data_IF_703109923222
#
_entry.id   IF_703109923222
#
_cell.length_a   1.000
_cell.length_b   1.000
_cell.length_c   1.000
_cell.angle_alpha   90.00
_cell.angle_beta   90.00
_cell.angle_gamma   90.00
#
_symmetry.space_group_name_H-M   'P 1'
#
loop_
_entity.id
_entity.type
_entity.pdbx_description
1 polymer ?
#
# COMPACT_ATOMS: atom_id res chain seq x y z
N UNK A 1 4.48 -7.58 -37.33
CA UNK A 1 4.97 -8.09 -36.11
C UNK A 1 5.96 -7.45 -35.10
N UNK A 2 6.11 -6.41 -35.47
CA UNK A 2 6.89 -5.19 -34.00
C UNK A 2 5.73 -4.50 -33.52
N UNK A 3 5.26 -3.87 -34.09
CA UNK A 3 3.61 -3.32 -33.64
C UNK A 3 2.75 -4.04 -33.09
N UNK A 4 2.51 -5.11 -33.05
CA UNK A 4 1.82 -6.27 -31.87
C UNK A 4 2.53 -6.50 -30.94
N UNK A 5 3.74 -6.99 -31.28
CA UNK A 5 5.08 -7.25 -30.07
C UNK A 5 4.33 -5.91 -28.94
N UNK A 6 5.04 -4.44 -29.44
CA UNK A 6 4.81 -3.70 -28.46
C UNK A 6 3.41 -3.65 -28.01
N UNK A 7 2.04 -3.81 -28.55
CA UNK A 7 1.15 -3.58 -28.18
C UNK A 7 1.31 -4.52 -27.03
N UNK A 8 1.58 -6.37 -26.79
CA UNK A 8 0.91 -7.19 -26.72
C UNK A 8 2.02 -6.92 -24.91
N UNK A 9 3.33 -6.66 -25.19
CA UNK A 9 3.99 -5.44 -23.97
C UNK A 9 3.45 -4.78 -23.31
N UNK A 10 2.80 -3.72 -23.78
CA UNK A 10 2.00 -2.68 -23.34
C UNK A 10 0.54 -3.37 -22.93
N UNK A 11 -0.11 -4.20 -23.27
CA UNK A 11 -1.36 -5.29 -22.92
C UNK A 11 -0.37 -5.49 -21.33
N UNK A 12 0.31 -6.59 -21.21
CA UNK A 12 0.84 -7.15 -20.08
C UNK A 12 1.57 -5.95 -19.14
N UNK A 13 1.59 -4.99 -19.41
CA UNK A 13 2.14 -4.00 -18.74
C UNK A 13 0.96 -3.44 -17.86
N UNK A 14 -0.65 -2.85 -18.57
CA UNK A 14 -1.32 -2.68 -18.46
C UNK A 14 -1.83 -4.46 -17.61
N UNK A 15 -1.69 -5.53 -17.86
CA UNK A 15 -2.22 -6.44 -16.82
C UNK A 15 -1.98 -6.50 -15.55
N UNK A 16 -0.32 -6.81 -15.74
CA UNK A 16 0.30 -6.53 -14.57
C UNK A 16 0.35 -5.37 -13.78
N UNK A 17 -0.60 -4.45 -14.07
CA UNK A 17 -0.59 -3.34 -13.07
C UNK A 17 -2.11 -3.70 -12.52
N UNK A 18 -2.76 -4.68 -13.38
CA UNK A 18 -4.49 -4.29 -12.70
C UNK A 18 -4.63 -5.32 -12.00
N UNK A 19 -3.83 -6.75 -11.05
CA UNK A 19 -3.21 -7.35 -9.74
C UNK A 19 -2.04 -7.26 -9.76
N UNK A 20 -1.63 -5.90 -8.49
CA UNK A 20 -0.55 -6.62 -7.98
C UNK A 20 -0.06 -7.12 -7.20
N UNK A 21 0.42 -8.48 -6.89
CA UNK A 21 0.23 -8.65 -5.28
C UNK A 21 2.18 -8.33 -5.31
N UNK A 22 2.56 -8.47 -4.12
CA UNK A 22 3.96 -8.28 -3.32
C UNK A 22 4.33 -9.35 -2.71
N UNK A 23 5.67 -9.90 -3.12
CA UNK A 23 6.57 -11.25 -1.78
C UNK A 23 6.63 -10.76 -1.03
N UNK A 24 6.41 -10.81 0.42
CA UNK A 24 6.49 -10.79 1.26
C UNK A 24 6.99 -11.98 2.15
N UNK A 25 8.28 -12.13 2.92
CA UNK A 25 8.54 -13.13 3.44
C UNK A 25 8.09 -14.58 2.71
N UNK A 26 8.25 -14.78 1.17
CA UNK A 26 7.25 -15.65 0.97
C UNK A 26 5.77 -15.85 0.31
N UNK A 27 5.04 -15.08 1.19
CA UNK A 27 3.97 -15.28 1.12
C UNK A 27 3.74 -13.58 -0.43
N UNK A 28 2.43 -14.06 -1.38
CA UNK A 28 1.68 -13.49 -1.71
C UNK A 28 0.94 -12.33 -1.13
N UNK A 29 0.99 -11.20 -1.08
CA UNK A 29 0.05 -9.76 -0.57
C UNK A 29 -0.74 -8.84 -1.47
N UNK A 30 -1.74 -8.44 -0.88
CA UNK A 30 -2.09 -7.21 -2.12
C UNK A 30 -1.44 -6.16 -2.24
N UNK A 31 -1.40 -5.81 -3.21
CA UNK A 31 -1.00 -4.34 -3.42
C UNK A 31 -1.32 -3.50 -4.83
N UNK A 32 -1.09 -2.42 -4.79
CA UNK A 32 -1.98 -1.55 -5.55
C UNK A 32 -1.22 -0.63 -5.76
N UNK A 33 -0.94 -0.08 -7.29
CA UNK A 33 0.31 0.88 -7.54
C UNK A 33 -0.26 2.96 -7.18
N UNK A 34 0.58 2.94 -6.72
CA UNK A 34 0.22 4.36 -5.87
C UNK A 34 -0.57 5.52 -6.68
N UNK A 35 0.15 5.48 -8.06
CA UNK A 35 -0.01 6.16 -9.06
C UNK A 35 -1.59 6.30 -9.81
N UNK A 36 -2.38 5.35 -8.92
CA UNK A 36 -3.82 4.73 -9.67
C UNK A 36 -4.72 3.95 -8.48
N UNK A 37 -3.81 4.12 -7.29
CA UNK A 37 -4.98 3.39 -6.76
C UNK A 37 -5.88 4.40 -6.09
N UNK A 38 -7.36 4.00 -5.62
CA UNK A 38 -8.38 4.49 -5.55
C UNK A 38 -8.42 4.70 -4.33
N UNK A 39 -9.34 5.61 -3.36
CA UNK A 39 -9.99 5.05 -1.75
C UNK A 39 -10.45 3.91 -1.76
N UNK A 40 -11.65 3.28 -2.99
CA UNK A 40 -11.93 2.06 -2.25
C UNK A 40 -10.79 1.13 -2.31
N UNK A 41 -9.67 0.80 -2.88
CA UNK A 41 -9.24 0.11 -3.45
C UNK A 41 -7.75 -0.14 -1.18
N UNK A 42 -7.96 1.44 -1.58
CA UNK A 42 -7.06 1.43 0.06
C UNK A 42 -8.17 1.21 0.82
N UNK A 43 -9.09 1.50 1.18
CA UNK A 43 -10.30 0.39 1.98
C UNK A 43 -9.92 -0.71 2.05
N UNK A 44 -9.56 -1.46 0.62
CA UNK A 44 -9.64 -3.02 0.35
C UNK A 44 -8.26 -3.55 1.53
N UNK A 45 -7.43 -2.61 1.43
CA UNK A 45 -6.17 -2.71 2.05
C UNK A 45 -6.23 -2.74 3.53
N UNK A 46 -6.56 -1.55 4.11
CA UNK A 46 -7.16 -1.49 5.63
C UNK A 46 -8.49 -2.89 5.70
N UNK A 47 -9.12 -3.40 5.51
CA UNK A 47 -10.02 -4.13 5.27
C UNK A 47 -9.77 -5.60 5.54
N UNK A 48 -8.53 -5.58 4.41
CA UNK A 48 -7.24 -6.99 4.88
C UNK A 48 -6.73 -6.97 6.22
N UNK A 49 -6.70 -6.27 7.01
CA UNK A 49 -5.55 -6.12 7.42
C UNK A 49 -6.45 -6.81 8.91
N UNK A 50 -5.12 -7.99 9.87
CA UNK A 50 -5.47 -8.42 11.09
C UNK A 50 -5.04 -7.64 12.23
N UNK A 51 -6.36 -7.14 12.82
CA UNK A 51 -5.69 -6.49 13.98
C UNK A 51 -5.64 -7.25 15.32
N UNK A 52 -5.14 -8.71 15.29
CA UNK A 52 -4.47 -9.44 16.13
C UNK A 52 -3.00 -9.19 16.26
N UNK A 53 -2.43 -8.45 15.00
CA UNK A 53 -0.98 -8.61 15.06
C UNK A 53 -1.03 -7.19 14.27
N UNK A 54 0.54 -6.46 14.09
CA UNK A 54 1.09 -5.73 14.35
C UNK A 54 0.62 -4.89 12.94
N UNK A 55 0.13 -4.15 12.48
CA UNK A 55 0.21 -3.63 10.51
C UNK A 55 0.82 -2.23 10.46
N UNK A 56 1.19 -2.03 9.34
CA UNK A 56 2.00 -0.68 8.71
C UNK A 56 1.75 -0.58 7.16
N UNK A 57 1.27 0.20 6.94
CA UNK A 57 1.15 0.69 5.38
C UNK A 57 2.40 1.25 4.94
N UNK A 58 2.70 0.65 3.86
CA UNK A 58 4.39 0.80 3.19
C UNK A 58 3.50 0.49 1.78
N UNK A 59 5.01 1.64 1.10
CA UNK A 59 4.78 2.00 -0.59
C UNK A 59 6.36 1.54 -1.07
N UNK A 60 6.76 0.59 -1.89
CA UNK A 60 7.99 0.31 -2.70
C UNK A 60 7.95 1.79 -3.15
N UNK A 61 9.49 1.22 -3.50
CA UNK A 61 10.07 2.43 -4.29
C UNK A 61 9.84 2.20 -5.68
N UNK A 62 9.07 1.72 -6.18
CA UNK A 62 8.46 1.06 -7.26
C UNK A 62 6.95 1.41 -7.36
N UNK A 63 6.56 1.72 -6.87
CA UNK A 63 5.03 2.39 -6.20
C UNK A 63 4.32 1.28 -5.79
N UNK A 64 4.37 0.31 -4.93
CA UNK A 64 3.07 -0.80 -4.69
C UNK A 64 3.15 -0.04 -3.37
N UNK A 65 1.84 0.24 -2.71
CA UNK A 65 0.96 0.44 -1.75
C UNK A 65 0.39 -0.74 -1.16
N UNK A 66 1.02 -1.41 0.11
CA UNK A 66 0.48 -2.49 0.69
C UNK A 66 0.14 -2.51 2.24
N UNK A 67 -0.60 -3.16 2.75
CA UNK A 67 -0.65 -3.53 4.05
C UNK A 67 0.37 -4.24 4.90
N UNK A 68 1.70 -4.36 5.42
CA UNK A 68 1.98 -5.00 6.02
C UNK A 68 1.91 -5.96 7.68
N UNK A 69 2.24 -6.88 7.68
CA UNK A 69 1.32 -7.11 8.52
C UNK A 69 3.05 -7.98 9.80
N UNK A 70 2.97 -8.00 10.64
CA UNK A 70 4.23 -8.25 11.60
C UNK A 70 5.87 -7.51 10.97
N UNK A 71 6.04 -7.30 9.83
CA UNK A 71 7.10 -6.51 9.45
C UNK A 71 6.83 -5.00 9.35
N UNK A 72 7.24 -4.31 10.26
CA UNK A 72 6.32 -3.20 11.07
C UNK A 72 7.99 -2.20 11.26
N UNK A 73 7.60 -0.86 11.79
CA UNK A 73 9.10 -0.54 12.22
C UNK A 73 10.15 -0.25 11.15
N UNK A 74 10.74 -0.09 11.62
CA UNK A 74 12.49 -0.56 10.98
C UNK A 74 13.00 -1.56 10.29
N UNK A 75 12.06 -2.38 10.52
CA UNK A 75 12.39 -3.94 9.49
C UNK A 75 11.97 -3.78 8.33
N UNK A 76 12.94 -4.42 7.25
CA UNK A 76 12.93 -5.02 5.96
C UNK A 76 12.71 -3.53 5.18
N UNK A 77 13.38 -2.86 5.86
CA UNK A 77 13.36 -1.12 4.94
C UNK A 77 13.98 -0.72 3.67
N UNK A 78 14.67 -1.82 3.09
CA UNK A 78 15.36 -2.06 1.53
C UNK A 78 14.80 -1.09 0.72
N UNK A 79 13.46 -1.57 0.15
CA UNK A 79 12.64 -1.30 -0.98
C UNK A 79 11.46 -0.45 -0.66
N UNK A 80 11.60 -0.07 0.71
CA UNK A 80 10.70 0.61 1.15
C UNK A 80 11.17 2.56 1.23
N UNK A 81 9.73 2.93 -0.01
CA UNK A 81 10.43 4.72 0.17
C UNK A 81 9.64 5.01 0.72
N UNK A 82 8.37 4.67 1.62
CA UNK A 82 7.67 5.37 2.44
C UNK A 82 6.29 4.18 3.30
N UNK A 83 6.38 4.79 4.90
CA UNK A 83 5.79 4.19 5.86
C UNK A 83 4.77 4.85 6.80
N UNK A 84 3.91 4.46 6.89
CA UNK A 84 2.85 4.63 8.66
C UNK A 84 3.73 4.34 9.54
N UNK A 85 3.23 5.37 10.80
CA UNK A 85 3.06 4.62 11.96
C UNK A 85 2.31 3.31 11.75
N UNK A 86 2.96 2.36 12.93
CA UNK A 86 2.50 0.96 13.51
C UNK A 86 1.20 1.04 13.62
N UNK A 87 0.27 0.64 12.58
CA UNK A 87 -0.87 0.26 13.84
C UNK A 87 -0.47 -1.15 14.28
N UNK A 88 -0.38 -0.87 15.97
CA UNK A 88 -0.67 -1.67 16.97
C UNK A 88 -1.50 -2.68 17.17
N UNK A 89 -1.22 -3.84 17.34
CA UNK A 89 -2.17 -5.49 17.42
C UNK A 89 -3.26 -4.40 18.55
N UNK A 90 -4.27 -4.84 18.11
CA UNK A 90 -5.88 -4.62 19.29
C UNK A 90 -5.99 -3.01 19.00
N UNK A 91 -5.43 -1.96 18.23
CA UNK A 91 -5.67 -0.59 18.16
C UNK A 91 -7.38 -0.35 17.72
N UNK A 92 -7.71 -0.97 16.52
CA UNK A 92 -8.87 -0.97 15.91
C UNK A 92 -8.36 0.06 14.60
N UNK A 93 -7.03 -0.09 13.91
CA UNK A 93 -7.00 1.14 13.12
C UNK A 93 -6.54 0.09 11.49
N UNK A 94 -7.00 -1.49 11.90
CA UNK A 94 -7.30 -2.38 10.53
C UNK A 94 -8.64 -2.62 10.85
N UNK A 95 -8.86 -4.06 9.65
CA UNK A 95 -10.19 -4.14 9.69
C UNK A 95 -11.12 -4.08 9.36
N UNK A 96 -12.31 -4.24 8.88
CA UNK A 96 -13.99 -3.92 7.99
C UNK A 96 -14.06 -2.65 8.95
N UNK A 97 -14.36 -2.47 10.25
CA UNK A 97 -14.87 -1.53 10.77
C UNK A 97 -13.85 -0.36 10.58
N UNK A 98 -12.71 -0.36 10.47
CA UNK A 98 -11.61 0.27 10.19
C UNK A 98 -11.57 0.59 8.81
N UNK A 99 -12.04 0.06 8.07
CA UNK A 99 -12.06 0.28 6.31
C UNK A 99 -13.27 1.42 6.23
N UNK A 100 -14.43 1.46 7.03
CA UNK A 100 -15.41 1.77 7.07
C UNK A 100 -15.70 3.35 7.84
N UNK A 101 -14.58 3.11 8.99
CA UNK A 101 -14.54 4.53 9.71
C UNK A 101 -13.86 5.61 7.94
N UNK A 102 -14.53 6.93 7.31
CA UNK A 102 -14.01 8.04 6.82
C UNK A 102 -13.07 8.66 7.63
N UNK A 103 -12.93 8.74 8.90
CA UNK A 103 -12.12 9.93 9.39
C UNK A 103 -10.90 8.98 10.35
N UNK A 104 -11.28 8.16 9.87
CA UNK A 104 -9.92 6.77 9.79
C UNK A 104 -8.75 6.96 7.95
N UNK A 105 -10.14 6.47 7.51
CA UNK A 105 -9.36 6.02 6.27
C UNK A 105 -9.40 7.22 5.18
N UNK A 106 -9.96 8.32 5.28
CA UNK A 106 -9.73 9.59 4.16
C UNK A 106 -8.59 10.42 4.32
N UNK A 107 -8.44 10.44 5.44
CA UNK A 107 -6.94 11.64 6.16
C UNK A 107 -5.68 10.68 5.84
N UNK A 108 -5.53 9.38 6.14
CA UNK A 108 -4.52 8.38 5.67
C UNK A 108 -4.40 8.26 4.54
N UNK A 109 -5.25 7.87 3.32
CA UNK A 109 -5.16 7.92 2.04
C UNK A 109 -5.38 9.38 1.60
N UNK A 110 -5.19 10.78 1.78
CA UNK A 110 -4.67 11.91 1.22
C UNK A 110 -3.44 12.04 1.71
N UNK A 111 -2.73 11.94 2.84
CA UNK A 111 -1.91 11.57 3.82
C UNK A 111 -0.46 10.70 2.65
N UNK A 112 -0.69 9.68 2.32
CA UNK A 112 0.04 8.92 1.46
C UNK A 112 -0.13 9.54 -0.25
N UNK A 113 -1.37 9.57 -0.65
CA UNK A 113 -1.08 10.25 -1.68
C UNK A 113 -0.03 11.87 -2.17
N UNK A 114 -0.50 12.37 -0.76
CA UNK A 114 0.21 13.61 -0.62
C UNK A 114 1.99 13.66 -0.39
N UNK A 115 2.18 12.65 0.52
CA UNK A 115 3.64 12.36 0.34
C UNK A 115 4.48 11.97 -0.71
N UNK A 116 3.57 11.07 -1.73
CA UNK A 116 4.28 10.65 -3.14
C UNK A 116 4.21 11.33 -3.58
N UNK A 117 3.20 12.54 -4.21
CA UNK A 117 3.33 13.53 -4.87
C UNK A 117 4.34 14.49 -5.05
N UNK A 118 4.85 14.63 -3.62
CA UNK A 118 5.90 15.76 -3.24
C UNK A 118 6.86 14.94 -3.41
N UNK A 119 7.06 13.65 -3.58
CA UNK A 119 8.50 13.45 -4.04
C UNK A 119 9.10 12.21 -2.85
N UNK A 120 8.67 12.44 -1.66
CA UNK A 120 8.64 11.02 -0.76
C UNK A 120 9.34 12.00 0.49
N UNK A 121 9.02 13.31 1.00
CA UNK A 121 9.86 13.88 1.20
C UNK A 121 9.63 13.21 2.72
N UNK A 122 9.01 12.64 2.98
CA UNK A 122 9.07 12.00 4.92
C UNK A 122 8.96 10.11 3.96
N UNK A 123 10.18 10.10 4.83
CA UNK A 123 10.89 8.32 4.57
C UNK A 123 9.50 7.60 5.97
N UNK A 124 8.97 8.42 6.76
CA UNK A 124 7.96 8.31 7.81
C UNK A 124 6.41 8.93 7.65
N UNK A 125 5.55 8.41 8.44
CA UNK A 125 4.27 9.57 8.86
C UNK A 125 3.66 9.09 9.66
N UNK A 126 3.44 10.06 10.49
CA UNK A 126 3.06 9.50 12.06
C UNK A 126 1.60 10.84 12.40
N UNK A 127 2.05 12.10 11.57
CA UNK A 127 1.22 13.17 11.79
C UNK A 127 0.07 13.09 10.42
N UNK A 128 -1.15 13.22 10.03
CA UNK A 128 -1.89 13.49 8.96
C UNK A 128 -3.32 14.09 9.18
#
# INVERSE_FOLDING_TARGET
MADEEIFQEFQDFLAQRRKSTITLNGKQIKAYDIRTITLEQFRMLIACGNDSHNNQIRVTKSGKVYLSEDIVGSEQLDDVALSFETFSAHNGYVGVKAAEDNSHVIPLYYALIGNWTSGCSHAYIDSF
#
